data_IF_196460682997
#
_entry.id   IF_196460682997
#
_cell.length_a   1.000
_cell.length_b   1.000
_cell.length_c   1.000
_cell.angle_alpha   90.00
_cell.angle_beta   90.00
_cell.angle_gamma   90.00
#
_symmetry.space_group_name_H-M   'P 1'
#
loop_
_entity.id
_entity.type
_entity.pdbx_description
1 polymer ?
#
# COMPACT_ATOMS: atom_id res chain seq x y z
N UNK A 1 -2.71 15.59 0.78
CA UNK A 1 -3.08 14.28 -0.47
C UNK A 1 -3.53 13.01 0.28
N UNK A 2 -5.05 12.89 -0.47
CA UNK A 2 -5.85 12.05 -0.31
C UNK A 2 -5.40 10.89 -1.24
N UNK A 3 -5.82 9.39 -1.02
CA UNK A 3 -6.15 8.43 -2.24
C UNK A 3 -5.80 8.58 -3.66
N UNK A 4 -6.90 9.33 -4.26
CA UNK A 4 -6.52 9.66 -5.38
C UNK A 4 -5.73 10.51 -5.92
N UNK A 5 -5.08 11.72 -5.11
CA UNK A 5 -3.60 12.50 -5.41
C UNK A 5 -2.59 11.25 -5.03
N UNK A 6 -2.73 10.38 -4.27
CA UNK A 6 -1.31 9.43 -4.19
C UNK A 6 -1.40 8.15 -5.62
N UNK A 7 -2.36 8.21 -6.00
CA UNK A 7 -3.02 7.20 -7.32
C UNK A 7 -2.30 7.65 -8.63
N UNK A 8 -2.75 9.21 -8.40
CA UNK A 8 -2.53 9.54 -9.73
C UNK A 8 -0.70 9.95 -10.13
N UNK A 9 -0.10 10.38 -8.75
CA UNK A 9 1.22 10.56 -8.21
C UNK A 9 1.90 9.03 -8.92
N UNK A 10 1.69 7.96 -8.27
CA UNK A 10 1.61 6.44 -8.62
C UNK A 10 1.91 6.38 -10.31
N UNK A 11 0.77 6.53 -10.65
CA UNK A 11 0.57 6.78 -12.35
C UNK A 11 1.56 7.30 -12.80
N UNK A 12 1.84 8.50 -12.30
CA UNK A 12 2.40 9.61 -13.07
C UNK A 12 3.91 9.48 -13.09
N UNK A 13 4.27 8.45 -12.49
CA UNK A 13 5.67 7.99 -11.61
C UNK A 13 6.22 6.59 -11.99
N UNK A 14 5.26 6.01 -13.37
CA UNK A 14 5.47 4.50 -13.47
C UNK A 14 5.48 3.61 -12.38
N UNK A 15 4.95 4.00 -11.25
CA UNK A 15 5.04 3.47 -9.72
C UNK A 15 4.10 1.89 -10.04
N UNK A 16 3.15 1.87 -11.04
CA UNK A 16 2.40 0.69 -10.28
C UNK A 16 3.37 -0.51 -10.51
N UNK A 17 4.18 -0.45 -10.99
CA UNK A 17 4.87 -1.80 -10.61
C UNK A 17 5.16 -1.71 -9.09
N UNK A 18 5.61 -1.16 -8.57
CA UNK A 18 6.68 -1.08 -6.97
C UNK A 18 5.24 -1.35 -6.14
N UNK A 19 5.36 -2.94 -5.59
CA UNK A 19 4.17 -3.02 -4.89
C UNK A 19 3.73 -2.25 -3.62
N UNK A 20 5.02 -1.81 -2.78
CA UNK A 20 5.49 -0.88 -1.98
C UNK A 20 4.32 0.59 -1.51
N UNK A 21 4.31 0.92 -3.22
CA UNK A 21 3.24 1.99 -3.53
C UNK A 21 2.08 1.63 -3.40
N UNK A 22 1.81 0.37 -4.09
CA UNK A 22 -0.26 0.17 -4.14
C UNK A 22 -0.39 -0.45 -2.76
N UNK A 23 0.92 -1.08 -1.67
CA UNK A 23 0.39 -0.70 -0.28
C UNK A 23 0.23 0.28 0.81
N UNK A 24 1.05 1.45 0.40
CA UNK A 24 0.63 2.59 0.75
C UNK A 24 -0.60 2.74 0.16
N UNK A 25 -1.32 3.48 -0.65
CA UNK A 25 -2.48 3.28 -1.79
C UNK A 25 -3.25 2.86 -0.76
N UNK A 26 -3.53 1.55 -0.57
CA UNK A 26 -3.97 0.66 0.18
C UNK A 26 -4.22 1.40 1.61
N UNK A 27 -3.06 1.16 2.23
CA UNK A 27 -3.26 1.86 3.91
C UNK A 27 -3.64 3.72 3.99
N UNK A 28 -3.78 4.35 2.79
CA UNK A 28 -4.45 5.77 2.66
C UNK A 28 -5.49 5.75 2.48
N UNK A 29 -6.61 4.87 1.67
CA UNK A 29 -7.81 3.87 1.36
C UNK A 29 -8.05 4.09 2.53
N UNK A 30 -7.83 3.07 3.37
CA UNK A 30 -8.41 2.46 4.95
C UNK A 30 -8.02 3.49 5.62
N UNK A 31 -7.58 4.40 6.03
CA UNK A 31 -7.61 5.55 7.17
C UNK A 31 -8.67 6.43 6.40
N UNK A 32 -8.87 6.74 5.10
CA UNK A 32 -9.74 7.82 5.10
C UNK A 32 -11.11 6.99 4.95
N UNK A 33 -11.60 5.72 5.07
CA UNK A 33 -12.97 5.08 5.39
C UNK A 33 -12.28 4.43 6.73
N UNK A 34 -12.06 5.18 7.81
CA UNK A 34 -11.59 4.80 9.03
C UNK A 34 -13.28 5.22 9.82
N UNK A 35 -13.68 6.04 9.74
CA UNK A 35 -14.76 6.75 10.17
C UNK A 35 -16.11 5.96 9.81
N UNK A 36 -16.34 4.61 8.27
CA UNK A 36 -17.34 4.42 8.17
C UNK A 36 -17.52 2.63 8.22
N UNK A 37 -16.34 2.23 8.93
CA UNK A 37 -16.16 1.00 9.32
C UNK A 37 -16.17 0.67 10.99
N UNK A 38 -15.96 -0.56 11.46
CA UNK A 38 -16.09 -0.86 12.58
C UNK A 38 -14.79 -0.95 13.17
N UNK A 39 -14.05 -0.46 14.28
CA UNK A 39 -12.69 -0.85 15.12
C UNK A 39 -12.63 -2.50 14.41
N UNK A 40 -13.08 -3.35 14.45
CA UNK A 40 -12.46 -4.74 14.62
C UNK A 40 -12.42 -5.35 12.82
N UNK A 41 -13.55 -4.31 12.18
CA UNK A 41 -12.89 -4.74 10.74
C UNK A 41 -11.36 -3.48 10.14
N UNK A 42 -11.23 -2.53 10.96
CA UNK A 42 -10.18 -1.71 10.57
C UNK A 42 -8.80 -2.53 11.17
N UNK A 43 -9.24 -3.42 12.24
CA UNK A 43 -7.82 -4.06 12.91
C UNK A 43 -7.74 -5.33 11.86
N UNK A 44 -8.42 -5.81 11.26
CA UNK A 44 -8.89 -7.12 10.89
C UNK A 44 -7.92 -6.40 9.19
N UNK A 45 -8.41 -5.39 8.59
CA UNK A 45 -7.70 -5.05 7.21
C UNK A 45 -6.64 -4.65 7.27
N UNK A 46 -5.75 -4.01 8.76
CA UNK A 46 -4.99 -3.22 9.05
C UNK A 46 -3.70 -4.53 9.08
N UNK A 47 -3.59 -5.67 9.83
CA UNK A 47 -3.39 -7.21 10.06
C UNK A 47 -3.08 -7.66 8.92
N UNK A 48 -3.88 -7.44 7.67
CA UNK A 48 -4.07 -7.71 6.14
C UNK A 48 -2.52 -7.11 5.52
N UNK A 49 -2.86 -5.99 5.86
CA UNK A 49 -2.29 -5.29 4.85
C UNK A 49 -0.57 -4.85 6.07
N UNK A 50 -0.35 -5.50 6.76
CA UNK A 50 0.93 -5.59 7.75
C UNK A 50 1.79 -6.98 6.84
N UNK A 51 0.79 -7.96 6.99
CA UNK A 51 1.10 -8.81 6.18
C UNK A 51 1.78 -8.90 4.69
N UNK A 52 1.13 -8.28 4.11
CA UNK A 52 1.55 -7.83 2.98
C UNK A 52 2.45 -7.15 2.73
N UNK A 53 3.12 -5.80 3.98
CA UNK A 53 4.43 -5.52 3.59
C UNK A 53 5.24 -5.94 3.89
N UNK A 54 5.10 -7.25 5.32
CA UNK A 54 6.07 -8.60 5.17
C UNK A 54 6.38 -9.18 4.07
N UNK A 55 5.06 -9.73 3.36
CA UNK A 55 5.49 -10.28 2.00
C UNK A 55 6.49 -9.73 1.12
N UNK A 56 6.78 -8.16 1.03
CA UNK A 56 7.73 -7.45 0.48
C UNK A 56 9.06 -7.57 0.34
N UNK A 57 9.35 -8.11 1.78
CA UNK A 57 10.61 -8.47 2.23
C UNK A 57 11.10 -9.63 1.58
N UNK A 58 10.64 -10.35 0.88
CA UNK A 58 11.10 -11.24 0.16
C UNK A 58 10.95 -10.83 -1.93
N UNK A 59 9.96 -10.24 -1.88
CA UNK A 59 10.01 -9.60 -3.40
C UNK A 59 10.85 -9.55 -4.33
N UNK A 60 11.96 -8.00 -3.18
CA UNK A 60 12.68 -7.76 -4.21
C UNK A 60 14.03 -8.56 -4.08
N UNK A 61 14.15 -9.42 -3.57
CA UNK A 61 15.89 -10.55 -3.68
C UNK A 61 15.73 -10.55 -5.08
N UNK A 62 16.76 -10.14 -5.53
CA UNK A 62 17.30 -11.19 -6.89
C UNK A 62 16.62 -10.13 -7.86
N UNK A 63 16.18 -8.68 -7.52
CA UNK A 63 15.83 -7.65 -8.35
C UNK A 63 16.34 -6.46 -8.04
N UNK A 64 16.94 -6.21 -7.17
CA UNK A 64 17.66 -5.35 -6.28
C UNK A 64 17.80 -3.54 -6.64
N UNK A 65 18.76 -4.00 -7.93
CA UNK A 65 19.52 -3.07 -8.96
C UNK A 65 18.47 -2.49 -9.59
N UNK A 66 17.13 -3.22 -9.85
CA UNK A 66 16.13 -2.61 -10.88
C UNK A 66 14.82 -1.83 -9.86
N UNK A 67 15.22 -1.70 -8.57
CA UNK A 67 13.89 -1.22 -7.61
C UNK A 67 14.75 -0.42 -6.88
N UNK A 68 15.93 -0.02 -6.46
CA UNK A 68 16.94 0.49 -5.86
C UNK A 68 17.42 1.60 -6.44
#
# INVERSE_FOLDING_TARGET
>A
MNSKDLAQYIEATDGISKPWLLVQLRMKKLQERRSQISTEEYLKELTDLHQDLMNLGEWWVGIEDEVF
#
